data_IF_424128935143
#
_entry.id   IF_424128935143
#
_cell.length_a   1.000
_cell.length_b   1.000
_cell.length_c   1.000
_cell.angle_alpha   90.00
_cell.angle_beta   90.00
_cell.angle_gamma   90.00
#
_symmetry.space_group_name_H-M   'P 1'
#
loop_
_entity.id
_entity.type
_entity.pdbx_description
1 polymer ?
#
# COMPACT_ATOMS: atom_id res chain seq x y z
N UNK A 1 -3.82 -10.23 19.54
CA UNK A 1 -4.13 -11.12 18.05
C UNK A 1 -3.11 -11.55 17.97
N UNK A 2 -3.23 -12.70 17.67
CA UNK A 2 -1.97 -14.17 17.29
C UNK A 2 -1.71 -13.87 15.94
N UNK A 3 -0.48 -13.67 16.14
CA UNK A 3 0.70 -13.66 15.03
C UNK A 3 0.58 -14.43 14.13
N UNK A 4 -0.67 -14.47 13.39
CA UNK A 4 -0.73 -15.63 11.79
C UNK A 4 0.39 -14.88 10.94
N UNK A 5 1.50 -15.43 10.51
CA UNK A 5 2.14 -15.00 9.53
C UNK A 5 1.69 -14.57 8.17
N UNK A 6 1.73 -13.05 7.93
CA UNK A 6 1.21 -12.18 6.58
C UNK A 6 1.54 -13.54 5.50
N UNK A 7 2.08 -14.02 5.36
CA UNK A 7 2.73 -14.94 4.45
C UNK A 7 1.77 -16.33 4.31
N UNK A 8 1.30 -16.87 5.57
CA UNK A 8 -0.35 -17.66 5.33
C UNK A 8 -1.28 -16.94 5.08
N UNK A 9 -1.50 -15.54 5.37
CA UNK A 9 -2.67 -14.76 5.07
C UNK A 9 -2.65 -14.96 3.62
N UNK A 10 -1.65 -14.15 2.97
CA UNK A 10 -1.33 -13.59 1.51
C UNK A 10 -1.05 -14.82 1.05
N UNK A 11 -0.80 -16.03 1.00
CA UNK A 11 -1.12 -17.34 0.39
C UNK A 11 -1.82 -17.62 -0.36
N UNK A 12 -3.10 -17.07 -0.14
CA UNK A 12 -4.93 -17.28 -0.77
C UNK A 12 -4.82 -16.09 -1.36
N UNK A 13 -4.88 -16.01 -2.65
CA UNK A 13 -4.92 -14.93 -3.85
C UNK A 13 -6.14 -14.44 -3.57
N UNK A 14 -7.24 -14.85 -3.14
CA UNK A 14 -8.54 -14.36 -3.05
C UNK A 14 -8.77 -13.35 -1.63
N UNK A 15 -8.01 -13.62 -0.42
CA UNK A 15 -8.03 -12.69 0.45
C UNK A 15 -7.35 -11.25 0.42
N UNK A 16 -7.91 -10.71 0.69
CA UNK A 16 -8.35 -9.15 0.29
C UNK A 16 -7.44 -8.70 1.99
N UNK A 17 -6.23 -7.83 1.69
CA UNK A 17 -5.94 -6.92 3.10
C UNK A 17 -6.34 -5.45 3.24
N UNK A 18 -7.16 -5.30 4.01
CA UNK A 18 -7.98 -4.03 4.41
C UNK A 18 -7.45 -2.62 4.95
N UNK A 19 -6.69 -1.95 4.57
CA UNK A 19 -6.39 -0.83 5.25
C UNK A 19 -7.26 0.01 5.55
N UNK A 20 -7.67 1.04 6.80
CA UNK A 20 -8.11 2.00 7.47
C UNK A 20 -7.41 3.12 7.21
N UNK A 21 -7.68 3.98 5.97
CA UNK A 21 -7.31 5.58 6.02
C UNK A 21 -8.08 6.71 6.35
N UNK A 22 -7.25 8.07 6.88
CA UNK A 22 -8.05 9.00 6.26
C UNK A 22 -8.86 9.10 5.24
N UNK A 23 -9.89 9.51 4.97
CA UNK A 23 -10.60 9.94 3.64
C UNK A 23 -9.92 10.94 2.91
N UNK A 24 -9.61 11.78 3.88
CA UNK A 24 -8.14 12.96 3.08
C UNK A 24 -7.25 12.17 2.22
N UNK A 25 -6.41 11.09 2.98
CA UNK A 25 -5.80 10.45 2.83
C UNK A 25 -6.10 9.93 0.82
N UNK A 26 -7.27 9.32 1.13
CA UNK A 26 -8.00 8.40 -0.02
C UNK A 26 -8.40 9.35 -1.00
N UNK A 27 -9.03 10.51 -0.88
CA UNK A 27 -9.40 11.55 -1.79
C UNK A 27 -8.03 11.81 -3.13
N UNK A 28 -6.59 12.31 -2.13
CA UNK A 28 -5.44 12.18 -2.41
C UNK A 28 -4.61 11.34 -3.65
N UNK A 29 -4.96 10.51 -3.50
CA UNK A 29 -4.51 9.02 -3.68
C UNK A 29 -5.79 9.19 -5.32
N UNK A 30 -6.62 9.10 -4.49
CA UNK A 30 -7.75 9.11 -6.04
C UNK A 30 -7.11 10.04 -6.82
N UNK A 31 -7.28 11.45 -6.38
CA UNK A 31 -6.89 12.56 -7.36
C UNK A 31 -5.48 12.03 -8.23
N UNK A 32 -4.66 11.72 -7.65
CA UNK A 32 -3.06 11.40 -7.99
C UNK A 32 -3.52 10.14 -9.28
N UNK A 33 -3.93 9.41 -8.56
CA UNK A 33 -4.70 8.17 -9.36
C UNK A 33 -4.84 8.67 -11.16
N UNK A 34 -6.04 9.58 -11.01
CA UNK A 34 -6.67 10.07 -12.15
C UNK A 34 -5.81 10.82 -13.31
N UNK A 35 -5.35 11.29 -12.24
CA UNK A 35 -4.40 12.50 -13.34
C UNK A 35 -3.05 11.88 -13.88
N UNK A 36 -2.55 10.34 -13.38
CA UNK A 36 -1.31 9.73 -13.73
C UNK A 36 -1.78 8.41 -14.70
N UNK A 37 -3.35 8.71 -14.80
CA UNK A 37 -4.35 7.38 -15.64
C UNK A 37 -3.46 6.09 -15.26
N UNK A 38 -3.59 5.99 -13.92
CA UNK A 38 -3.05 4.24 -13.27
C UNK A 38 -4.43 4.30 -11.77
N UNK A 39 -4.48 3.24 -11.01
CA UNK A 39 -5.58 2.63 -10.22
C UNK A 39 -4.92 2.91 -8.92
N UNK A 40 -5.59 3.52 -7.88
CA UNK A 40 -5.51 3.67 -6.61
C UNK A 40 -4.30 2.62 -5.93
N UNK A 41 -5.07 1.46 -6.17
CA UNK A 41 -3.74 -0.01 -5.81
C UNK A 41 -2.42 0.56 -6.05
N UNK A 42 -2.25 0.20 -7.52
CA UNK A 42 -0.68 1.19 -7.49
C UNK A 42 -0.27 1.90 -7.26
N UNK A 43 -0.91 2.97 -7.14
CA UNK A 43 -0.51 4.36 -6.30
C UNK A 43 0.10 4.34 -5.05
N UNK A 44 -0.85 3.04 -4.08
CA UNK A 44 -0.26 2.91 -2.62
C UNK A 44 0.67 2.08 -2.80
N UNK A 45 1.37 1.02 -3.40
CA UNK A 45 1.96 -0.21 -3.60
C UNK A 45 2.98 0.43 -3.66
N UNK A 46 3.21 1.05 -5.03
CA UNK A 46 4.54 2.36 -5.65
C UNK A 46 4.96 2.98 -4.29
N UNK A 47 3.67 4.07 -3.17
CA UNK A 47 4.36 4.85 -2.63
C UNK A 47 4.62 3.85 -1.66
N UNK A 48 4.38 2.72 -0.87
CA UNK A 48 4.89 2.19 -0.10
C UNK A 48 6.33 1.94 -0.06
N UNK A 49 6.76 1.02 -1.45
CA UNK A 49 7.59 0.72 -1.84
C UNK A 49 8.78 1.42 -2.15
N UNK A 50 8.39 3.12 -2.66
CA UNK A 50 9.58 3.93 -2.69
C UNK A 50 9.83 4.18 -1.31
N UNK A 51 9.27 4.68 -0.65
CA UNK A 51 9.22 5.07 0.90
C UNK A 51 10.00 3.74 1.72
N UNK A 52 10.07 2.45 1.68
CA UNK A 52 10.23 1.72 2.43
C UNK A 52 11.89 1.76 1.83
N UNK A 53 12.29 1.50 0.49
CA UNK A 53 13.13 1.47 -0.53
C UNK A 53 14.17 3.03 -0.24
N UNK A 54 13.68 4.20 0.35
CA UNK A 54 14.36 5.15 0.88
C UNK A 54 14.76 5.17 2.12
N UNK A 55 13.78 4.43 3.40
CA UNK A 55 14.22 4.29 4.35
C UNK A 55 15.28 3.08 4.41
N UNK A 56 15.81 2.08 3.57
CA UNK A 56 16.74 1.16 3.35
C UNK A 56 18.13 2.06 3.10
N UNK A 57 17.61 3.12 2.45
CA UNK A 57 19.27 3.80 2.37
C UNK A 57 19.10 5.11 3.08
N UNK A 58 18.78 5.12 3.84
CA UNK A 58 18.87 6.12 5.61
C UNK A 58 19.21 5.79 6.62
N UNK A 59 19.32 4.15 5.82
CA UNK A 59 20.24 3.76 7.92
C UNK A 59 21.38 2.71 7.17
N UNK A 60 21.44 2.58 5.88
CA UNK A 60 22.53 2.07 5.29
C UNK A 60 23.96 3.24 5.06
#
# INVERSE_FOLDING_TARGET
MDSENFKVQCSDITKEFNIQIPCKLAERVEAYSSANNTIINSVVIEALDSFLREQKNRIG
#
